data_IF_449103775961
#
_entry.id   IF_449103775961
#
_cell.length_a   1.000
_cell.length_b   1.000
_cell.length_c   1.000
_cell.angle_alpha   90.00
_cell.angle_beta   90.00
_cell.angle_gamma   90.00
#
_symmetry.space_group_name_H-M   'P 1'
#
loop_
_entity.id
_entity.type
_entity.pdbx_description
1 polymer ?
#
# COMPACT_ATOMS: atom_id res chain seq x y z
N UNK A 1 -74.80 2.09 11.65
CA UNK A 1 -73.87 1.39 10.85
C UNK A 1 -72.83 1.46 9.81
N UNK A 2 -72.61 2.75 9.89
CA UNK A 2 -71.54 3.72 8.74
C UNK A 2 -70.13 3.82 9.90
N UNK A 3 -70.03 3.86 10.96
CA UNK A 3 -68.54 4.50 11.43
C UNK A 3 -67.59 3.05 11.52
N UNK A 4 -68.66 1.64 11.43
CA UNK A 4 -67.50 0.19 11.48
C UNK A 4 -67.17 0.05 10.45
N UNK A 5 -67.72 0.57 9.05
CA UNK A 5 -67.33 0.12 8.24
C UNK A 5 -66.36 1.36 7.34
N UNK A 6 -66.03 2.40 7.89
CA UNK A 6 -65.11 3.19 7.99
C UNK A 6 -63.78 3.33 8.60
N UNK A 7 -63.33 2.04 9.81
CA UNK A 7 -62.60 1.99 10.51
C UNK A 7 -61.97 0.40 10.04
N UNK A 8 -63.06 -0.27 9.34
CA UNK A 8 -62.56 -1.60 8.78
C UNK A 8 -61.56 -1.23 7.15
N UNK A 9 -62.23 0.34 6.45
CA UNK A 9 -61.39 0.18 4.96
C UNK A 9 -59.96 1.16 6.00
N UNK A 10 -59.99 1.43 6.53
CA UNK A 10 -58.88 2.26 6.93
C UNK A 10 -57.71 1.34 7.74
N UNK A 11 -58.05 0.05 8.22
CA UNK A 11 -57.58 -1.54 8.53
C UNK A 11 -57.00 -1.44 7.13
N UNK A 12 -57.95 -1.68 6.32
CA UNK A 12 -57.33 -2.92 5.27
C UNK A 12 -55.96 -1.71 4.17
N UNK A 13 -56.52 -0.52 4.55
CA UNK A 13 -55.86 0.42 3.46
C UNK A 13 -54.48 0.73 4.20
N UNK A 14 -54.00 0.62 5.59
CA UNK A 14 -53.18 0.77 6.31
C UNK A 14 -52.02 -0.74 6.34
N UNK A 15 -53.37 -1.88 6.44
CA UNK A 15 -51.95 -3.10 6.08
C UNK A 15 -51.89 -2.94 5.08
N UNK A 16 -52.09 -2.75 3.25
CA UNK A 16 -51.73 -2.17 2.44
C UNK A 16 -50.60 -1.43 2.21
N UNK A 17 -50.34 -0.47 2.90
CA UNK A 17 -48.98 0.58 3.00
C UNK A 17 -48.19 0.15 3.63
N UNK A 18 -48.57 -0.97 5.15
CA UNK A 18 -47.53 -1.19 5.61
C UNK A 18 -46.69 -2.62 4.93
N UNK A 19 -46.95 -2.69 3.85
CA UNK A 19 -46.34 -3.97 3.27
C UNK A 19 -45.13 -3.71 1.63
N UNK A 20 -44.74 -2.29 1.81
CA UNK A 20 -43.58 -1.88 0.94
C UNK A 20 -42.37 -2.00 1.59
N UNK A 21 -41.86 -3.24 1.26
CA UNK A 21 -40.94 -3.57 1.75
C UNK A 21 -39.76 -2.69 0.62
N UNK A 22 -39.24 -2.02 1.15
CA UNK A 22 -38.35 -1.50 0.11
C UNK A 22 -37.49 -2.24 -0.01
N UNK A 23 -37.05 -2.71 -1.52
CA UNK A 23 -36.36 -3.92 -1.83
C UNK A 23 -34.87 -3.11 -2.13
N UNK A 24 -34.06 -3.78 -1.46
CA UNK A 24 -32.46 -3.71 -1.14
C UNK A 24 -31.58 -3.24 -2.50
N UNK A 25 -31.12 -2.12 -3.31
CA UNK A 25 -30.63 -1.70 -4.24
C UNK A 25 -28.98 -1.93 -4.35
N UNK A 26 -28.43 -2.82 -4.52
CA UNK A 26 -26.93 -2.42 -4.62
C UNK A 26 -26.47 -2.04 -5.84
N UNK A 27 -25.20 -1.94 -5.64
CA UNK A 27 -24.22 -1.35 -7.21
C UNK A 27 -23.61 -3.19 -7.38
N UNK A 28 -23.78 -3.55 -8.74
CA UNK A 28 -22.83 -4.11 -9.35
C UNK A 28 -21.84 -3.38 -9.71
N UNK A 29 -20.53 -3.54 -9.51
CA UNK A 29 -19.08 -3.21 -10.50
C UNK A 29 -17.99 -3.75 -10.14
N UNK A 30 -17.03 -3.77 -10.60
CA UNK A 30 -15.74 -3.97 -9.89
C UNK A 30 -14.71 -2.82 -10.51
N UNK A 31 -13.58 -2.87 -9.79
CA UNK A 31 -12.62 -1.28 -10.04
C UNK A 31 -11.06 -1.82 -9.68
N UNK A 32 -10.60 -1.24 -10.39
CA UNK A 32 -8.57 -1.61 -10.20
C UNK A 32 -8.90 -2.91 -10.47
N UNK A 33 -7.40 -3.31 -9.95
CA UNK A 33 -7.41 -5.07 -10.23
C UNK A 33 -8.31 -6.39 -9.91
N UNK A 34 -9.11 -5.81 -9.37
CA UNK A 34 -10.33 -7.04 -8.99
C UNK A 34 -10.64 -7.82 -9.84
N UNK A 35 -11.16 -7.60 -11.18
CA UNK A 35 -11.41 -8.93 -12.26
C UNK A 35 -9.66 -9.82 -12.33
N UNK A 36 -8.85 -8.95 -12.47
CA UNK A 36 -7.08 -9.78 -13.18
C UNK A 36 -6.82 -10.59 -11.67
N UNK A 37 -7.55 -10.95 -10.25
CA UNK A 37 -7.28 -11.41 -8.61
C UNK A 37 -8.30 -12.45 -8.80
N UNK A 38 -8.77 -13.22 -10.13
CA UNK A 38 -9.53 -14.25 -9.92
C UNK A 38 -9.42 -15.26 -8.91
N UNK A 39 -8.15 -15.58 -9.04
CA UNK A 39 -7.06 -16.65 -8.42
C UNK A 39 -7.09 -16.96 -7.23
N UNK A 40 -7.68 -15.54 -6.53
CA UNK A 40 -7.56 -15.25 -5.03
C UNK A 40 -9.31 -15.60 -4.40
N UNK A 41 -10.28 -15.93 -5.69
CA UNK A 41 -11.36 -16.06 -5.22
C UNK A 41 -12.34 -17.85 -6.01
N UNK A 42 -11.23 -18.06 -6.68
CA UNK A 42 -11.41 -19.22 -7.04
C UNK A 42 -10.58 -20.23 -7.17
N UNK A 43 -10.25 -21.11 -5.83
CA UNK A 43 -9.45 -21.83 -5.78
C UNK A 43 -10.15 -23.02 -5.39
N UNK A 44 -10.25 -24.31 -5.52
CA UNK A 44 -10.42 -25.48 -5.00
C UNK A 44 -9.84 -26.53 -4.14
N UNK A 45 -8.69 -25.70 -4.08
CA UNK A 45 -7.61 -26.57 -3.29
C UNK A 45 -6.95 -25.63 -1.94
N UNK A 46 -8.03 -24.66 -1.83
CA UNK A 46 -8.69 -23.71 -0.37
C UNK A 46 -10.20 -23.59 0.08
N UNK A 47 -10.44 -24.42 -0.73
CA UNK A 47 -11.97 -24.26 -0.67
C UNK A 47 -12.63 -22.68 -0.98
N UNK A 48 -11.81 -21.78 -1.31
CA UNK A 48 -12.39 -20.55 -2.13
C UNK A 48 -13.27 -20.84 -3.57
N UNK A 49 -14.54 -20.46 -3.06
CA UNK A 49 -15.40 -20.73 -4.14
C UNK A 49 -16.43 -19.27 -4.26
N UNK A 50 -16.00 -18.37 -4.92
CA UNK A 50 -16.94 -17.34 -5.26
C UNK A 50 -17.39 -17.13 -6.23
N UNK A 51 -18.84 -16.64 -6.70
CA UNK A 51 -19.81 -16.36 -8.09
C UNK A 51 -18.72 -15.56 -8.69
N UNK A 52 -18.24 -15.97 -10.20
CA UNK A 52 -17.75 -14.86 -10.59
C UNK A 52 -18.16 -14.66 -12.76
N UNK A 53 -18.06 -13.60 -12.65
CA UNK A 53 -18.64 -13.06 -14.48
C UNK A 53 -17.90 -12.25 -14.88
N UNK A 54 -18.04 -12.53 -16.62
CA UNK A 54 -17.01 -11.69 -17.13
C UNK A 54 -17.89 -10.07 -17.10
N UNK A 55 -19.17 -10.09 -16.77
CA UNK A 55 -20.15 -8.68 -16.91
C UNK A 55 -18.82 -7.61 -16.02
N UNK A 56 -18.13 -8.04 -15.07
CA UNK A 56 -18.04 -7.05 -14.25
C UNK A 56 -16.21 -5.92 -14.76
N UNK A 57 -16.01 -6.71 -16.07
CA UNK A 57 -15.13 -6.49 -17.22
C UNK A 57 -15.52 -5.33 -17.65
N UNK A 58 -17.00 -5.21 -17.84
CA UNK A 58 -17.52 -4.02 -18.80
C UNK A 58 -17.93 -2.82 -17.69
N UNK A 59 -17.64 -3.11 -16.16
CA UNK A 59 -17.75 -1.98 -15.19
C UNK A 59 -17.01 -1.44 -14.63
N UNK A 60 -17.12 -0.08 -13.91
CA UNK A 60 -16.24 0.39 -13.05
C UNK A 60 -16.61 1.42 -11.75
N UNK A 61 -16.50 0.93 -10.63
CA UNK A 61 -16.69 1.58 -9.52
C UNK A 61 -16.08 2.97 -9.62
N UNK A 62 -14.66 2.80 -9.62
CA UNK A 62 -14.36 4.02 -9.83
C UNK A 62 -14.68 5.35 -10.34
N UNK A 63 -15.47 5.34 -11.23
CA UNK A 63 -15.97 6.65 -12.06
C UNK A 63 -17.53 6.36 -12.04
N UNK A 64 -17.73 5.27 -10.83
CA UNK A 64 -19.78 5.07 -10.70
C UNK A 64 -20.23 4.37 -12.02
N UNK A 65 -19.37 3.62 -12.89
CA UNK A 65 -20.37 2.61 -13.67
C UNK A 65 -20.52 1.48 -13.25
N UNK A 66 -21.91 1.48 -12.48
CA UNK A 66 -22.09 0.45 -11.45
C UNK A 66 -23.54 -0.02 -12.47
N UNK A 67 -24.25 -1.53 -12.56
CA UNK A 67 -25.68 -1.59 -12.77
C UNK A 67 -26.53 -2.24 -11.14
N UNK A 68 -27.62 -1.19 -10.88
CA UNK A 68 -28.02 -0.79 -9.71
C UNK A 68 -29.00 -2.35 -9.84
N UNK A 69 -28.90 -3.31 -9.11
CA UNK A 69 -29.44 -4.44 -8.78
C UNK A 69 -30.26 -4.77 -7.67
N UNK A 70 -31.78 -5.10 -7.61
CA UNK A 70 -32.32 -5.73 -6.69
C UNK A 70 -31.70 -6.87 -5.76
N UNK A 71 -31.15 -6.94 -4.40
CA UNK A 71 -30.87 -7.98 -3.33
C UNK A 71 -31.63 -8.40 -2.72
N UNK A 72 -31.90 -9.78 -2.33
CA UNK A 72 -32.72 -10.25 -1.38
C UNK A 72 -32.10 -10.26 -0.20
N UNK A 73 -30.38 -10.36 0.57
CA UNK A 73 -29.91 -9.96 1.30
C UNK A 73 -28.78 -8.41 1.65
N UNK A 74 -27.58 -8.68 1.92
CA UNK A 74 -26.83 -7.53 1.98
C UNK A 74 -26.31 -7.38 0.73
N UNK A 75 -25.68 -6.12 0.34
CA UNK A 75 -25.15 -5.62 -0.25
C UNK A 75 -23.60 -5.45 0.25
N UNK A 76 -22.85 -6.82 -0.97
CA UNK A 76 -21.52 -6.82 -0.61
C UNK A 76 -20.39 -6.01 -1.05
N UNK A 77 -19.48 -5.83 -0.14
CA UNK A 77 -18.32 -4.75 -0.34
C UNK A 77 -17.05 -5.51 -0.07
N UNK A 78 -16.11 -6.03 -1.36
CA UNK A 78 -14.56 -6.65 -1.27
C UNK A 78 -14.08 -5.74 -1.44
N UNK A 79 -12.94 -5.22 -0.63
CA UNK A 79 -11.72 -4.37 -0.88
C UNK A 79 -10.48 -5.07 -0.86
N UNK A 80 -9.66 -5.11 -2.15
CA UNK A 80 -8.23 -5.73 -2.38
C UNK A 80 -7.42 -4.35 -1.93
N UNK A 81 -6.62 -5.12 -0.66
CA UNK A 81 -4.90 -4.71 -0.36
C UNK A 81 -4.01 -4.97 -0.44
N UNK A 82 -3.18 -5.17 -1.46
CA UNK A 82 -1.81 -5.44 -1.48
C UNK A 82 -0.99 -5.29 -0.27
N UNK A 83 -0.06 -5.84 0.09
CA UNK A 83 0.82 -5.93 0.82
C UNK A 83 2.02 -5.19 0.17
N UNK A 84 2.89 -4.32 0.62
CA UNK A 84 3.95 -3.95 -0.16
C UNK A 84 4.99 -3.42 1.04
N UNK A 85 6.05 -3.29 0.66
CA UNK A 85 7.30 -2.92 1.82
C UNK A 85 7.11 -1.94 2.61
N UNK A 86 6.34 -0.77 2.02
CA UNK A 86 5.64 0.23 2.53
C UNK A 86 4.44 0.28 3.55
N UNK A 87 3.70 -0.73 3.32
CA UNK A 87 2.77 -1.06 3.92
C UNK A 87 1.56 -1.43 2.86
N UNK A 88 -0.21 -1.50 3.34
CA UNK A 88 -0.72 -1.54 2.55
C UNK A 88 -1.16 -1.18 1.37
N UNK A 89 -1.81 -1.17 -0.23
CA UNK A 89 -2.01 -0.59 -1.10
C UNK A 89 -3.33 -0.70 -1.81
N UNK A 90 -4.17 -0.01 -1.89
CA UNK A 90 -5.50 0.07 -2.69
C UNK A 90 -5.37 -1.12 -4.00
N UNK A 91 -5.47 -2.04 -4.46
CA UNK A 91 -5.87 -2.57 -5.60
C UNK A 91 -6.83 -2.75 -6.18
N UNK A 92 -8.07 -3.24 -5.69
CA UNK A 92 -9.15 -3.46 -6.40
C UNK A 92 -10.43 -3.23 -5.13
N UNK A 93 -11.47 -3.16 -5.96
CA UNK A 93 -12.62 -3.34 -5.29
C UNK A 93 -13.84 -3.76 -6.33
N UNK A 94 -14.40 -4.88 -5.30
CA UNK A 94 -15.96 -5.33 -5.89
C UNK A 94 -17.47 -4.81 -5.06
N UNK A 95 -18.15 -4.46 -5.41
CA UNK A 95 -19.75 -4.05 -5.37
C UNK A 95 -20.40 -5.08 -5.99
N UNK A 96 -21.52 -6.21 -5.15
CA UNK A 96 -22.64 -6.98 -5.81
C UNK A 96 -23.29 -7.61 -4.53
N UNK A 97 -24.35 -8.07 -4.91
CA UNK A 97 -25.49 -8.61 -3.63
C UNK A 97 -24.47 -9.76 -3.54
N UNK A 98 -24.93 -9.93 -1.94
CA UNK A 98 -24.09 -11.38 -1.40
C UNK A 98 -24.97 -12.52 -1.80
N UNK A 99 -26.47 -12.22 -2.37
CA UNK A 99 -27.61 -13.31 -2.52
C UNK A 99 -26.81 -14.24 -3.34
N UNK A 100 -25.54 -14.88 -4.12
CA UNK A 100 -24.89 -15.46 -5.16
C UNK A 100 -23.66 -15.65 -4.51
N UNK A 101 -22.82 -14.33 -4.34
CA UNK A 101 -21.58 -14.06 -4.44
C UNK A 101 -20.60 -15.23 -3.77
N UNK A 102 -20.80 -15.61 -2.46
CA UNK A 102 -19.94 -16.15 -1.48
C UNK A 102 -20.47 -17.48 -1.36
N UNK A 103 -20.11 -18.65 -2.13
CA UNK A 103 -20.38 -20.25 -1.78
C UNK A 103 -19.44 -20.78 -0.89
N UNK A 104 -18.50 -20.51 -0.96
CA UNK A 104 -17.26 -20.91 0.19
C UNK A 104 -16.05 -20.20 0.23
N UNK A 105 -15.95 -19.92 1.33
CA UNK A 105 -14.67 -19.42 1.60
C UNK A 105 -13.97 -19.40 2.97
N UNK A 106 -12.46 -19.95 3.34
CA UNK A 106 -12.07 -19.55 4.66
C UNK A 106 -11.67 -18.04 4.69
N UNK A 107 -11.73 -17.37 4.58
CA UNK A 107 -11.73 -15.62 4.81
C UNK A 107 -12.67 -15.42 5.67
N UNK A 108 -13.84 -15.89 5.68
CA UNK A 108 -14.87 -15.92 6.70
C UNK A 108 -15.36 -16.52 7.60
N UNK A 109 -15.64 -16.14 8.86
CA UNK A 109 -15.95 -17.48 9.85
C UNK A 109 -16.86 -18.38 9.15
N UNK A 110 -17.00 -19.49 9.56
CA UNK A 110 -17.66 -20.67 9.30
C UNK A 110 -19.28 -20.94 10.11
N UNK A 111 -20.18 -21.82 9.27
CA UNK A 111 -21.20 -22.10 10.20
C UNK A 111 -22.43 -20.58 9.64
N UNK A 112 -21.62 -19.49 9.03
CA UNK A 112 -22.53 -18.24 8.59
C UNK A 112 -22.96 -19.01 7.10
N UNK A 113 -24.31 -18.52 6.46
CA UNK A 113 -24.95 -18.52 5.08
C UNK A 113 -24.50 -17.31 4.67
N UNK A 114 -23.66 -16.78 4.34
CA UNK A 114 -22.81 -15.52 3.42
C UNK A 114 -23.93 -15.19 2.13
N UNK A 115 -24.97 -15.99 1.42
CA UNK A 115 -25.87 -15.86 0.68
C UNK A 115 -27.15 -15.50 1.14
N UNK A 116 -27.54 -15.61 2.30
CA UNK A 116 -28.44 -14.51 2.90
C UNK A 116 -28.10 -14.30 4.54
N UNK A 117 -26.95 -13.37 4.13
CA UNK A 117 -26.70 -12.68 5.35
C UNK A 117 -27.29 -11.24 5.18
N UNK A 118 -28.51 -11.26 5.88
CA UNK A 118 -29.17 -9.70 5.70
C UNK A 118 -28.40 -9.21 7.27
N UNK A 119 -27.49 -8.66 7.75
CA UNK A 119 -26.83 -8.08 8.58
C UNK A 119 -25.79 -6.94 8.21
N UNK A 120 -25.65 -5.83 8.79
CA UNK A 120 -24.34 -5.02 8.62
C UNK A 120 -22.75 -5.92 9.17
N UNK A 121 -21.86 -6.51 8.39
CA UNK A 121 -20.79 -7.00 8.54
C UNK A 121 -19.46 -6.53 7.82
N UNK A 122 -18.35 -6.80 8.91
CA UNK A 122 -17.29 -6.01 8.56
C UNK A 122 -16.09 -7.20 9.01
N UNK A 123 -15.35 -7.65 8.10
CA UNK A 123 -14.55 -9.22 8.09
C UNK A 123 -13.64 -8.65 7.26
N UNK A 124 -12.43 -9.12 8.07
CA UNK A 124 -10.79 -9.08 7.24
C UNK A 124 -10.09 -10.57 7.34
N UNK A 125 -9.66 -10.64 6.42
CA UNK A 125 -8.34 -11.74 6.31
C UNK A 125 -7.35 -11.44 5.45
N UNK A 126 -6.05 -12.20 5.99
CA UNK A 126 -5.00 -12.09 4.71
C UNK A 126 -4.81 -13.49 4.26
N UNK A 127 -4.72 -13.12 2.60
CA UNK A 127 -4.02 -14.09 2.15
C UNK A 127 -3.13 -13.52 0.88
N UNK A 128 -2.05 -14.65 0.21
CA UNK A 128 -1.41 -14.88 -0.36
C UNK A 128 -1.06 -13.07 -1.00
N UNK A 129 -0.24 -12.21 0.58
CA UNK A 129 0.24 -10.44 0.65
C UNK A 129 -0.73 -9.98 -0.09
N UNK A 130 -2.05 -10.57 0.17
CA UNK A 130 -3.39 -9.15 0.43
C UNK A 130 -4.00 -9.20 1.84
N UNK A 131 -4.47 -8.48 2.06
CA UNK A 131 -5.34 -8.09 2.54
C UNK A 131 -6.59 -7.64 2.05
N UNK A 132 -7.58 -8.86 2.39
CA UNK A 132 -9.28 -8.70 1.73
C UNK A 132 -10.06 -8.96 2.76
N UNK A 133 -10.99 -7.13 2.13
CA UNK A 133 -11.98 -6.67 3.75
C UNK A 133 -13.37 -6.82 2.78
N UNK A 134 -14.02 -7.64 3.18
CA UNK A 134 -15.40 -7.98 3.29
C UNK A 134 -16.63 -6.98 3.86
N UNK A 135 -17.56 -6.02 3.06
CA UNK A 135 -18.44 -5.50 3.92
C UNK A 135 -19.67 -5.73 3.60
N UNK A 136 -20.45 -6.11 4.75
CA UNK A 136 -22.02 -6.45 4.28
C UNK A 136 -23.06 -4.75 4.62
N UNK A 137 -23.64 -4.30 3.61
CA UNK A 137 -24.38 -3.40 4.15
C UNK A 137 -25.75 -3.88 4.05
N UNK A 138 -26.96 -3.48 4.71
CA UNK A 138 -28.56 -3.70 4.49
C UNK A 138 -29.00 -2.22 3.90
N UNK A 139 -28.33 -1.16 3.95
CA UNK A 139 -28.33 -0.10 3.00
C UNK A 139 -28.48 0.16 1.67
N UNK A 140 -29.44 0.83 0.89
CA UNK A 140 -29.35 0.71 -0.30
C UNK A 140 -28.15 2.01 -0.66
N UNK A 141 -27.54 1.06 -2.30
CA UNK A 141 -26.63 2.22 -2.25
C UNK A 141 -27.45 2.58 -3.42
N UNK A 142 -27.16 4.36 -3.70
CA UNK A 142 -27.66 4.78 -5.21
C UNK A 142 -26.12 5.14 -5.94
N UNK A 143 -26.47 4.78 -7.55
CA UNK A 143 -25.39 5.36 -8.31
C UNK A 143 -24.25 6.32 -8.05
N UNK A 144 -24.63 7.80 -7.48
CA UNK A 144 -23.77 8.71 -7.59
C UNK A 144 -23.03 7.96 -6.18
N UNK A 145 -23.07 7.44 -5.01
CA UNK A 145 -22.57 6.78 -3.97
C UNK A 145 -21.31 5.90 -4.20
N UNK A 146 -21.23 5.50 -4.99
CA UNK A 146 -20.88 4.20 -6.01
C UNK A 146 -19.02 4.44 -6.37
N UNK A 147 -18.80 5.62 -6.97
CA UNK A 147 -17.77 6.59 -6.59
C UNK A 147 -17.00 7.02 -6.10
N UNK A 148 -18.05 7.38 -4.58
CA UNK A 148 -17.98 7.67 -3.46
C UNK A 148 -17.17 7.02 -2.62
N UNK A 149 -17.69 6.04 -2.41
CA UNK A 149 -17.63 4.64 -1.95
C UNK A 149 -15.82 4.24 -2.10
N UNK A 150 -15.72 4.14 -3.87
CA UNK A 150 -14.53 4.06 -3.90
C UNK A 150 -13.41 4.58 -3.40
N UNK A 151 -13.81 5.87 -3.70
CA UNK A 151 -12.72 7.03 -3.37
C UNK A 151 -12.12 7.04 -2.31
N UNK A 152 -13.38 6.62 -1.11
CA UNK A 152 -13.03 6.37 0.24
C UNK A 152 -11.99 5.51 0.56
N UNK A 153 -12.11 4.19 -0.20
CA UNK A 153 -11.01 3.42 0.20
C UNK A 153 -9.43 3.73 -0.09
N UNK A 154 -9.46 4.32 -1.68
CA UNK A 154 -8.58 4.72 -2.00
C UNK A 154 -7.73 5.97 -1.82
N UNK A 155 -8.41 7.07 -1.52
CA UNK A 155 -7.75 7.71 -1.27
C UNK A 155 -7.25 8.05 0.52
N UNK A 156 -8.19 7.28 1.34
CA UNK A 156 -7.31 7.03 2.35
C UNK A 156 -6.03 6.17 2.29
N UNK A 157 -5.79 5.60 1.36
CA UNK A 157 -4.25 4.77 0.92
C UNK A 157 -3.43 6.14 0.61
N UNK A 158 -3.58 6.96 -0.28
CA UNK A 158 -2.87 8.31 -0.63
C UNK A 158 -2.40 9.00 0.38
N UNK A 159 -3.47 9.52 1.19
CA UNK A 159 -3.38 10.60 2.06
C UNK A 159 -2.37 10.13 3.14
N UNK A 160 -2.21 8.59 3.50
CA UNK A 160 -1.34 7.75 4.94
C UNK A 160 0.27 8.10 4.16
N UNK A 161 -0.05 7.36 2.57
CA UNK A 161 1.49 7.90 2.13
C UNK A 161 1.96 9.60 1.74
N UNK A 162 1.21 9.89 1.91
CA UNK A 162 1.69 11.59 1.50
C UNK A 162 1.55 12.12 2.98
N UNK A 163 1.10 12.16 3.94
CA UNK A 163 1.50 12.28 5.65
C UNK A 163 2.81 11.74 5.68
N UNK A 164 3.29 10.75 5.28
CA UNK A 164 4.70 9.46 6.09
C UNK A 164 5.52 10.43 5.31
N UNK A 165 5.36 10.44 3.72
CA UNK A 165 6.57 11.00 2.92
C UNK A 165 6.79 12.43 3.12
N UNK A 166 6.26 13.62 3.32
CA UNK A 166 5.94 15.14 3.44
C UNK A 166 6.77 15.06 5.47
N UNK A 167 6.19 13.88 6.39
CA UNK A 167 6.83 14.02 7.71
C UNK A 167 8.48 13.49 7.37
N UNK A 168 8.93 12.52 6.57
CA UNK A 168 10.28 12.16 5.91
C UNK A 168 10.85 13.72 5.64
N UNK A 169 10.44 14.62 4.99
CA UNK A 169 11.17 15.35 4.19
C UNK A 169 11.36 16.80 5.39
N UNK A 170 10.39 16.81 5.92
CA UNK A 170 10.01 17.40 7.28
C UNK A 170 11.28 17.56 8.40
N UNK A 171 11.35 16.31 8.47
CA UNK A 171 12.10 15.73 9.55
C UNK A 171 14.19 15.92 8.72
N UNK A 172 13.69 15.64 7.55
CA UNK A 172 14.99 15.74 7.16
C UNK A 172 15.47 17.16 6.88
N UNK A 173 14.75 17.98 6.71
CA UNK A 173 14.90 19.45 6.59
C UNK A 173 15.39 20.08 7.92
N UNK A 174 14.63 19.37 8.86
CA UNK A 174 15.05 20.25 10.50
C UNK A 174 16.63 19.83 10.66
N UNK A 175 17.07 18.34 10.79
CA UNK A 175 18.08 17.71 11.17
C UNK A 175 19.11 18.51 9.96
N UNK A 176 19.09 18.53 8.90
CA UNK A 176 19.90 19.81 7.76
C UNK A 176 20.27 21.00 8.85
N UNK A 177 19.02 21.56 8.82
CA UNK A 177 19.25 23.09 9.55
C UNK A 177 19.68 22.74 11.19
N UNK A 178 19.86 21.89 12.04
CA UNK A 178 20.26 21.92 13.23
C UNK A 178 21.58 21.92 13.12
N UNK A 179 21.84 20.73 12.04
CA UNK A 179 23.51 20.73 11.82
C UNK A 179 24.19 21.75 11.13
N UNK A 180 23.56 22.49 10.53
CA UNK A 180 24.12 23.60 10.07
C UNK A 180 24.55 24.79 11.32
N UNK A 181 23.53 25.03 11.72
CA UNK A 181 23.42 25.88 13.23
C UNK A 181 24.47 25.65 14.10
N UNK A 182 24.78 24.41 14.51
CA UNK A 182 25.60 23.60 15.40
C UNK A 182 27.06 23.73 14.56
N UNK A 183 27.23 23.27 13.37
CA UNK A 183 28.63 23.90 12.01
C UNK A 183 28.67 25.42 12.58
N UNK A 184 27.86 26.37 12.69
CA UNK A 184 27.82 27.82 12.19
C UNK A 184 28.51 28.10 13.80
N UNK A 185 27.73 27.64 14.87
CA UNK A 185 28.41 27.62 16.22
C UNK A 185 29.59 27.66 16.52
N UNK A 186 29.93 26.00 16.10
CA UNK A 186 31.13 26.03 16.75
C UNK A 186 32.67 26.69 16.26
N UNK A 187 32.07 27.19 14.31
CA UNK A 187 32.83 28.31 13.70
C UNK A 187 32.59 29.37 14.59
N UNK A 188 32.20 29.83 15.42
CA UNK A 188 31.92 31.52 15.71
C UNK A 188 32.88 31.05 17.05
N UNK A 189 32.70 29.85 18.05
CA UNK A 189 32.90 29.75 19.06
C UNK A 189 34.69 28.94 18.83
N UNK A 190 35.08 28.30 17.84
CA UNK A 190 36.63 27.93 17.99
C UNK A 190 36.97 29.46 18.36
N UNK A 191 37.62 29.97 18.74
CA UNK A 191 39.04 31.04 17.99
C UNK A 191 40.00 30.70 17.39
N UNK A 192 40.00 31.98 16.02
CA UNK A 192 41.10 32.01 15.69
C UNK A 192 42.70 32.39 15.85
N UNK A 193 42.96 31.38 17.09
CA UNK A 193 43.91 31.24 17.46
C UNK A 193 44.54 30.62 16.93
N UNK A 194 44.78 30.25 15.27
CA UNK A 194 45.55 29.29 14.51
C UNK A 194 46.31 30.47 13.92
N UNK A 195 47.17 31.59 15.09
CA UNK A 195 48.41 31.89 14.82
C UNK A 195 48.90 32.18 13.35
N UNK A 196 48.85 33.37 12.75
CA UNK A 196 49.88 33.80 11.59
C UNK A 196 51.48 32.97 11.80
N UNK A 197 52.08 32.74 13.18
CA UNK A 197 53.39 32.59 13.35
C UNK A 197 54.37 31.74 13.05
N UNK A 198 53.62 30.60 12.15
CA UNK A 198 54.41 29.44 11.73
C UNK A 198 54.53 29.85 9.80
N UNK A 199 53.81 30.49 9.11
CA UNK A 199 53.88 31.10 8.01
C UNK A 199 55.37 31.68 7.42
N UNK A 200 55.62 31.87 8.44
CA UNK A 200 57.14 33.06 8.34
C UNK A 200 58.53 31.73 8.40
N UNK A 201 58.74 30.93 9.37
CA UNK A 201 59.65 30.44 9.26
C UNK A 201 59.83 29.15 8.16
N UNK A 202 58.78 28.82 6.96
CA UNK A 202 58.98 28.55 5.65
C UNK A 202 59.57 29.16 4.55
N UNK A 203 59.98 30.28 4.92
CA UNK A 203 60.24 31.58 3.74
C UNK A 203 61.90 31.52 3.69
N UNK A 204 62.72 30.16 4.82
CA UNK A 204 64.05 30.73 5.29
C UNK A 204 64.69 29.06 4.49
N UNK A 205 64.19 28.37 4.36
CA UNK A 205 64.87 26.91 4.05
C UNK A 205 65.16 27.25 2.71
N UNK A 206 66.25 26.95 2.75
CA UNK A 206 67.31 26.37 1.12
C UNK A 206 66.57 25.53 0.37
N UNK A 207 66.91 26.07 -1.17
CA UNK A 207 66.53 24.96 -1.59
C UNK A 207 67.97 23.73 -1.88
N UNK A 208 66.94 22.92 -1.73
CA UNK A 208 67.85 21.17 -1.16
C UNK A 208 68.29 20.80 -2.64
N UNK A 209 70.21 20.70 -2.31
CA UNK A 209 70.54 20.93 -3.44
C UNK A 209 70.04 19.21 -3.98
N UNK A 210 69.49 19.34 -5.10
CA UNK A 210 69.64 18.09 -5.93
C UNK A 210 70.91 16.83 -6.38
N UNK A 211 71.20 15.91 -5.19
CA UNK A 211 72.07 15.02 -5.61
C UNK A 211 71.50 14.48 -6.61
N UNK A 212 72.52 13.96 -8.01
CA UNK A 212 72.10 13.56 -8.49
C UNK A 212 72.41 11.84 -8.68
N UNK A 213 71.37 10.84 -8.74
CA UNK A 213 71.18 9.60 -8.85
C UNK A 213 71.84 8.92 -9.85
N UNK A 214 73.31 8.16 -9.60
CA UNK A 214 73.70 7.23 -10.46
C UNK A 214 72.85 6.29 -10.57
N UNK A 215 72.66 6.10 -11.94
CA UNK A 215 72.36 4.53 -12.49
C UNK A 215 72.47 3.44 -11.94
N UNK A 216 71.55 2.89 -11.22
CA UNK A 216 71.37 1.64 -11.11
C UNK A 216 70.79 1.61 -9.79
N UNK A 217 69.71 0.42 -9.20
CA UNK A 217 69.28 -0.13 -8.76
C UNK A 217 67.91 -0.43 -7.48
N UNK A 218 66.68 -0.53 -8.35
CA UNK A 218 65.58 -0.80 -7.59
C UNK A 218 65.33 -0.09 -6.31
N UNK A 219 64.17 0.70 -6.52
CA UNK A 219 63.36 0.96 -5.23
C UNK A 219 62.33 0.00 -4.39
N UNK A 220 62.75 -0.87 -3.43
CA UNK A 220 61.46 -1.51 -2.57
C UNK A 220 60.49 -0.50 -2.19
N UNK A 221 58.96 -0.36 -2.30
CA UNK A 221 58.36 -0.05 -1.58
C UNK A 221 57.73 -0.73 -0.49
N UNK A 222 58.09 -0.34 0.60
CA UNK A 222 57.13 -1.01 1.78
C UNK A 222 56.37 -0.28 2.20
N UNK A 223 55.02 -0.63 1.79
CA UNK A 223 53.98 0.40 2.49
C UNK A 223 53.55 -0.27 3.68
N UNK A 224 53.57 0.00 4.79
CA UNK A 224 53.36 0.03 6.05
C UNK A 224 51.74 0.99 6.27
N UNK A 225 51.04 0.91 5.60
CA UNK A 225 49.60 1.34 5.81
C UNK A 225 48.82 1.01 7.27
N UNK A 226 48.96 1.38 8.05
CA UNK A 226 48.28 0.94 9.60
C UNK A 226 46.88 1.01 8.97
N UNK A 227 45.58 0.08 8.74
CA UNK A 227 44.72 0.24 8.78
C UNK A 227 44.03 -0.23 10.53
N UNK A 228 43.38 0.53 11.35
CA UNK A 228 42.59 -0.06 12.56
C UNK A 228 41.82 -1.09 12.23
N UNK A 229 41.64 -2.14 12.66
CA UNK A 229 40.29 -3.24 12.62
C UNK A 229 39.23 -2.24 13.18
N UNK A 230 38.32 -2.25 12.42
CA UNK A 230 37.10 -2.19 13.44
C UNK A 230 36.23 -3.31 13.00
N UNK A 231 35.86 -4.49 13.71
CA UNK A 231 35.01 -5.20 13.91
C UNK A 231 33.61 -5.26 13.35
N UNK A 232 33.34 -5.68 12.34
CA UNK A 232 32.24 -5.84 11.38
C UNK A 232 31.53 -7.29 11.73
N UNK A 233 30.22 -6.70 12.20
CA UNK A 233 29.08 -8.21 12.44
C UNK A 233 29.27 -9.08 11.55
N UNK A 234 29.01 -10.31 12.42
CA UNK A 234 28.96 -11.44 11.34
C UNK A 234 28.12 -11.77 10.31
N UNK A 235 28.18 -12.08 8.55
CA UNK A 235 27.53 -12.07 7.92
C UNK A 235 26.73 -13.42 7.88
N UNK A 236 25.44 -13.72 7.88
CA UNK A 236 24.84 -15.13 7.64
C UNK A 236 25.23 -15.95 6.44
N UNK A 237 25.48 -17.16 6.14
CA UNK A 237 25.68 -17.95 5.40
C UNK A 237 24.68 -17.76 3.71
N UNK A 238 25.45 -17.99 2.72
CA UNK A 238 24.54 -17.45 1.75
C UNK A 238 23.51 -18.53 1.21
N UNK A 239 22.24 -18.73 0.85
CA UNK A 239 21.35 -19.47 0.46
C UNK A 239 21.49 -20.04 -0.90
N UNK A 240 21.59 -21.40 -1.34
CA UNK A 240 21.63 -21.38 -2.55
C UNK A 240 20.94 -20.44 -3.55
N UNK A 241 21.51 -20.31 -4.79
CA UNK A 241 21.12 -19.60 -5.98
C UNK A 241 21.06 -20.55 -6.75
N UNK A 242 19.51 -21.01 -6.97
CA UNK A 242 19.22 -21.35 -8.26
C UNK A 242 19.89 -20.42 -9.75
N UNK A 243 20.51 -21.34 -10.59
CA UNK A 243 20.93 -20.59 -12.16
C UNK A 243 19.40 -20.84 -13.01
N UNK A 244 18.88 -19.52 -13.45
CA UNK A 244 18.45 -19.44 -14.81
C UNK A 244 18.89 -19.08 -16.23
N UNK A 245 19.64 -19.85 -17.04
CA UNK A 245 20.40 -18.96 -17.83
C UNK A 245 18.75 -18.05 -18.70
N UNK A 246 19.81 -16.38 -18.78
CA UNK A 246 18.85 -16.21 -19.70
C UNK A 246 20.05 -14.97 -20.19
N UNK A 247 20.23 -14.82 -21.44
CA UNK A 247 21.06 -13.80 -22.35
C UNK A 247 20.80 -12.69 -22.22
N UNK A 248 21.41 -11.21 -21.47
CA UNK A 248 21.24 -10.01 -22.33
C UNK A 248 22.46 -9.29 -22.23
N UNK A 249 22.82 -9.51 -23.58
CA UNK A 249 24.16 -8.49 -24.09
C UNK A 249 23.53 -7.07 -23.59
N UNK A 250 24.68 -6.03 -23.01
CA UNK A 250 24.75 -4.65 -23.07
C UNK A 250 26.01 -4.41 -23.48
N UNK A 251 25.64 -4.03 -24.87
CA UNK A 251 27.12 -2.78 -26.17
C UNK A 251 26.60 -1.65 -25.52
N UNK A 252 27.34 -1.10 -25.05
CA UNK A 252 28.19 -0.01 -24.66
C UNK A 252 29.04 0.24 -25.53
N UNK A 253 28.42 1.29 -27.20
CA UNK A 253 29.65 1.91 -27.94
C UNK A 253 30.17 3.27 -27.30
N UNK A 254 31.08 3.57 -27.58
CA UNK A 254 32.28 4.43 -27.04
C UNK A 254 31.51 5.65 -26.08
#
# INVERSE_FOLDING_TARGET
MTEAYFYLKCLVILSLIAACKSELTCARCAAGNFVTKQWLFQSNRENQLMYWTDFWGTTDCAIGKATMVACQSSCLTIVLQKHMPRGFVFDGMLMECADEMIISTPDLPGGINYTRFSENGLFFNTRHNYNITYIFKIDSVNEHEVALEYWKFYGQDIGRRQLRDTAILIFTIAFVTVVLLAVCYIAKVLPQNADDTDLKQLKHSEPARIRRFDSDGYVNLSVTSLYAARELPPIPAPALVEYSENEYTVIVSC
#
